data_IF_126137196328
#
_entry.id   IF_126137196328
#
_cell.length_a   1.000
_cell.length_b   1.000
_cell.length_c   1.000
_cell.angle_alpha   90.00
_cell.angle_beta   90.00
_cell.angle_gamma   90.00
#
_symmetry.space_group_name_H-M   'P 1'
#
loop_
_entity.id
_entity.type
_entity.pdbx_description
1 polymer ?
#
# COMPACT_ATOMS: atom_id res chain seq x y z
N UNK A 1 -5.62 4.89 0.77
CA UNK A 1 -5.54 5.23 -1.00
C UNK A 1 -4.62 4.60 -1.01
N UNK A 2 -4.41 3.96 -2.60
CA UNK A 2 -3.53 3.82 -3.60
C UNK A 2 -3.47 4.33 -5.01
N UNK A 3 -2.73 4.71 -5.73
CA UNK A 3 -3.29 5.07 -7.03
C UNK A 3 -4.00 4.08 -8.06
N UNK A 4 -4.69 4.16 -8.68
CA UNK A 4 -5.34 3.09 -9.35
C UNK A 4 -4.03 2.63 -10.70
N UNK A 5 -3.51 3.60 -11.07
CA UNK A 5 -2.36 2.73 -12.02
C UNK A 5 -1.48 1.37 -11.41
N UNK A 6 -1.76 1.32 -9.85
CA UNK A 6 -1.32 0.09 -9.14
C UNK A 6 -2.37 -0.79 -10.03
N UNK A 7 -2.56 -1.01 -10.31
CA UNK A 7 -4.02 -2.45 -11.29
C UNK A 7 -3.51 -2.15 -12.71
N UNK A 8 -2.56 -1.36 -13.27
CA UNK A 8 -1.95 -1.43 -14.28
C UNK A 8 -2.11 -3.52 -14.95
N UNK A 9 -2.53 -3.79 -15.96
CA UNK A 9 -2.10 -5.12 -16.56
C UNK A 9 -3.00 -5.80 -15.74
N UNK A 10 -4.02 -5.61 -14.79
CA UNK A 10 -4.93 -6.29 -13.41
C UNK A 10 -6.25 -6.98 -14.92
N UNK A 11 -6.80 -5.91 -15.83
CA UNK A 11 -7.90 -6.68 -16.70
C UNK A 11 -7.34 -7.61 -17.86
N UNK A 12 -6.31 -7.12 -18.36
CA UNK A 12 -5.76 -7.91 -19.31
C UNK A 12 -5.09 -9.50 -18.34
N UNK A 13 -4.73 -9.38 -17.19
CA UNK A 13 -4.17 -11.02 -16.50
C UNK A 13 -5.48 -11.36 -16.01
N UNK A 14 -6.81 -11.02 -15.58
CA UNK A 14 -7.75 -11.43 -15.28
C UNK A 14 -8.26 -12.44 -16.42
N UNK A 15 -8.61 -11.81 -17.43
CA UNK A 15 -8.87 -12.04 -18.43
C UNK A 15 -8.31 -13.32 -19.16
N UNK A 16 -6.72 -13.41 -19.63
CA UNK A 16 -6.01 -14.49 -19.37
C UNK A 16 -6.17 -15.62 -18.53
N UNK A 17 -6.43 -15.30 -17.52
CA UNK A 17 -6.98 -16.32 -16.75
C UNK A 17 -8.71 -16.61 -16.55
N UNK A 18 -8.86 -16.30 -17.56
CA UNK A 18 -10.47 -17.28 -17.99
C UNK A 18 -11.56 -15.80 -16.81
N UNK A 19 -10.74 -14.95 -15.75
CA UNK A 19 -11.90 -14.08 -15.39
C UNK A 19 -12.56 -12.85 -15.83
N UNK A 20 -13.77 -12.97 -15.27
CA UNK A 20 -14.22 -10.96 -15.87
C UNK A 20 -13.36 -9.92 -14.54
N UNK A 21 -12.96 -8.89 -15.57
CA UNK A 21 -12.27 -7.77 -14.30
C UNK A 21 -13.25 -7.10 -14.07
N UNK A 22 -14.26 -7.07 -15.03
CA UNK A 22 -15.56 -6.00 -14.56
C UNK A 22 -15.97 -6.57 -13.62
N UNK A 23 -16.56 -7.88 -12.95
CA UNK A 23 -16.69 -8.46 -11.47
C UNK A 23 -16.35 -8.14 -10.98
N UNK A 24 -14.49 -8.54 -10.83
CA UNK A 24 -13.84 -8.48 -9.48
C UNK A 24 -13.48 -6.72 -9.06
N UNK A 25 -13.51 -5.90 -9.68
CA UNK A 25 -13.71 -4.86 -10.06
C UNK A 25 -15.15 -3.74 -9.39
N UNK A 26 -16.36 -4.19 -9.46
CA UNK A 26 -17.05 -4.01 -8.99
C UNK A 26 -17.80 -4.76 -7.67
N UNK A 27 -17.22 -5.98 -7.74
CA UNK A 27 -17.16 -6.50 -6.15
C UNK A 27 -16.54 -6.23 -5.20
N UNK A 28 -15.86 -5.25 -5.35
CA UNK A 28 -15.03 -4.70 -4.06
C UNK A 28 -15.08 -2.86 -4.48
N UNK A 29 -15.87 -2.52 -5.20
CA UNK A 29 -16.61 -1.28 -5.24
C UNK A 29 -15.04 -0.27 -5.74
N UNK A 30 -14.40 -0.38 -6.60
CA UNK A 30 -13.18 0.11 -7.36
C UNK A 30 -13.71 0.44 -8.56
N UNK A 31 -13.80 1.81 -8.93
CA UNK A 31 -14.39 2.66 -10.23
C UNK A 31 -13.31 2.62 -11.09
N UNK A 32 -13.96 1.32 -12.33
CA UNK A 32 -13.40 1.71 -13.90
C UNK A 32 -12.08 2.68 -14.26
N UNK A 33 -12.81 3.79 -13.82
CA UNK A 33 -12.51 5.24 -14.44
C UNK A 33 -11.22 5.53 -13.50
N UNK A 34 -11.28 5.26 -12.31
CA UNK A 34 -9.95 5.54 -11.46
C UNK A 34 -8.85 4.95 -11.81
N UNK A 35 -9.22 3.83 -12.21
CA UNK A 35 -7.70 3.15 -13.19
C UNK A 35 -7.12 3.97 -14.85
N UNK A 36 -7.98 4.20 -15.03
CA UNK A 36 -8.10 5.19 -16.41
C UNK A 36 -7.24 6.89 -16.30
N UNK A 37 -7.41 7.00 -15.20
CA UNK A 37 -7.17 8.56 -14.35
C UNK A 37 -5.47 8.29 -14.14
N UNK A 38 -4.68 9.07 -14.77
CA UNK A 38 -3.51 8.95 -14.07
C UNK A 38 -3.24 9.21 -12.23
N UNK A 39 -4.70 10.73 -12.13
CA UNK A 39 -4.32 10.88 -10.43
C UNK A 39 -5.32 9.83 -10.13
N UNK A 40 -6.58 9.02 -10.71
CA UNK A 40 -7.43 8.30 -9.87
C UNK A 40 -6.53 7.35 -8.65
N UNK A 41 -7.44 7.58 -7.41
CA UNK A 41 -6.95 6.74 -6.32
C UNK A 41 -7.99 5.82 -6.17
N UNK A 42 -7.86 4.64 -5.19
CA UNK A 42 -8.80 3.68 -4.92
C UNK A 42 -8.56 3.13 -3.49
N UNK A 43 -9.60 2.66 -2.74
CA UNK A 43 -9.06 2.24 -1.24
C UNK A 43 -8.09 1.34 -1.06
N UNK A 44 -7.07 1.36 -0.93
CA UNK A 44 -6.31 0.19 -0.58
C UNK A 44 -6.69 -1.01 -0.19
N UNK A 45 -7.41 -1.07 1.44
CA UNK A 45 -8.34 -2.00 1.19
C UNK A 45 -8.71 -2.77 0.53
N UNK A 46 -9.56 -2.34 -0.19
CA UNK A 46 -10.12 -2.87 -1.67
C UNK A 46 -9.49 -3.38 -2.77
N UNK A 47 -8.66 -2.96 -2.92
CA UNK A 47 -7.25 -3.27 -3.78
C UNK A 47 -6.68 -4.29 -3.21
N UNK A 48 -6.37 -4.07 -2.50
CA UNK A 48 -5.31 -5.59 -1.45
C UNK A 48 -6.38 -7.08 -1.44
N UNK A 49 -7.36 -7.00 -0.71
CA UNK A 49 -8.20 -7.82 -0.65
C UNK A 49 -8.78 -8.84 -1.98
N UNK A 50 -9.51 -7.63 -3.05
CA UNK A 50 -9.32 -7.84 -4.62
C UNK A 50 -8.25 -8.77 -4.93
N UNK A 51 -6.94 -8.55 -4.78
CA UNK A 51 -5.81 -9.17 -5.66
C UNK A 51 -6.08 -10.56 -4.75
N UNK A 52 -6.09 -10.69 -3.70
CA UNK A 52 -6.19 -11.75 -2.81
C UNK A 52 -7.22 -12.49 -3.01
N UNK A 53 -8.10 -12.39 -3.37
CA UNK A 53 -9.44 -12.66 -4.14
C UNK A 53 -9.54 -13.50 -5.35
N UNK A 54 -9.00 -12.46 -6.31
CA UNK A 54 -8.72 -12.94 -7.86
C UNK A 54 -7.70 -14.35 -7.71
N UNK A 55 -6.54 -14.19 -7.06
CA UNK A 55 -5.58 -15.56 -6.64
C UNK A 55 -6.22 -16.65 -6.39
N UNK A 56 -7.14 -16.34 -5.88
CA UNK A 56 -7.93 -17.41 -4.65
C UNK A 56 -9.01 -18.06 -5.90
N UNK A 57 -9.26 -17.40 -6.38
CA UNK A 57 -10.79 -17.67 -7.41
C UNK A 57 -10.30 -18.17 -9.09
N UNK A 58 -9.33 -17.26 -9.91
CA UNK A 58 -8.53 -18.14 -10.64
C UNK A 58 -7.93 -18.28 -10.22
N UNK A 59 -6.88 -19.38 -9.67
CA UNK A 59 -6.49 -20.32 -9.07
C UNK A 59 -4.86 -19.86 -9.28
N UNK A 60 -4.51 -18.92 -9.30
CA UNK A 60 -3.47 -18.39 -9.58
C UNK A 60 -2.45 -17.90 -8.53
N UNK A 61 -2.10 -18.57 -7.69
CA UNK A 61 -1.70 -18.22 -5.98
C UNK A 61 0.10 -17.31 -6.83
N UNK A 62 0.19 -16.75 -7.75
CA UNK A 62 1.35 -16.05 -8.19
C UNK A 62 0.48 -14.79 -8.90
N UNK A 63 -0.06 -14.40 -8.11
CA UNK A 63 -0.97 -13.13 -9.28
C UNK A 63 -0.28 -12.36 -9.14
N UNK A 64 0.08 -11.47 -7.90
CA UNK A 64 0.91 -10.22 -7.55
C UNK A 64 2.44 -10.31 -8.46
N UNK A 65 2.91 -11.44 -8.46
CA UNK A 65 3.95 -11.41 -9.10
C UNK A 65 4.13 -11.45 -10.77
N UNK A 66 2.88 -12.59 -11.14
CA UNK A 66 1.90 -12.05 -12.51
C UNK A 66 1.96 -10.74 -12.68
N UNK A 67 1.41 -10.32 -12.60
CA UNK A 67 0.44 -8.01 -12.12
C UNK A 67 1.82 -7.26 -11.99
N UNK A 68 3.18 -7.83 -11.51
CA UNK A 68 4.17 -6.80 -11.96
C UNK A 68 4.66 -7.20 -12.62
N UNK A 69 4.57 -8.46 -13.47
CA UNK A 69 5.40 -8.13 -14.65
C UNK A 69 4.39 -7.72 -16.07
N UNK A 70 3.32 -7.09 -15.47
CA UNK A 70 2.40 -6.50 -16.23
C UNK A 70 2.73 -4.93 -16.26
N UNK A 71 3.49 -4.07 -15.49
CA UNK A 71 4.14 -2.83 -14.55
C UNK A 71 5.28 -2.80 -14.83
N UNK A 72 5.55 -1.30 -14.87
CA UNK A 72 6.75 -0.95 -14.92
C UNK A 72 6.74 0.48 -14.17
N UNK A 73 7.61 1.39 -14.12
CA UNK A 73 8.25 2.26 -13.10
C UNK A 73 7.01 3.29 -12.95
N UNK A 74 6.60 3.62 -14.30
CA UNK A 74 5.76 4.92 -14.77
C UNK A 74 4.36 4.35 -13.96
N UNK A 75 4.20 3.33 -13.35
CA UNK A 75 2.96 3.31 -12.17
C UNK A 75 2.99 4.14 -11.01
N UNK A 76 4.37 4.87 -10.37
CA UNK A 76 4.60 5.92 -9.34
C UNK A 76 4.32 6.95 -10.35
N UNK A 77 3.93 7.24 -11.52
CA UNK A 77 3.80 8.66 -12.19
C UNK A 77 5.13 9.52 -12.34
N UNK A 78 4.44 10.57 -11.75
CA UNK A 78 5.50 11.83 -11.83
C UNK A 78 7.33 11.73 -10.45
N UNK A 79 6.33 10.37 -9.44
CA UNK A 79 7.84 9.87 -8.86
C UNK A 79 8.86 9.18 -9.44
N UNK A 80 8.04 8.56 -11.02
CA UNK A 80 9.10 7.72 -11.43
C UNK A 80 10.24 8.47 -12.33
N UNK A 81 9.43 10.09 -12.66
CA UNK A 81 10.87 10.82 -13.37
C UNK A 81 11.85 11.23 -12.20
N UNK A 82 11.76 11.10 -11.12
CA UNK A 82 12.74 11.63 -10.35
C UNK A 82 13.37 10.74 -9.72
N UNK A 83 12.98 9.93 -9.96
CA UNK A 83 13.58 8.21 -9.63
C UNK A 83 14.51 8.08 -10.74
N UNK A 84 14.01 7.99 -12.20
CA UNK A 84 14.63 7.78 -13.75
C UNK A 84 15.69 8.60 -13.80
N UNK A 85 15.61 10.03 -13.00
CA UNK A 85 16.42 11.29 -13.79
C UNK A 85 18.00 11.27 -12.51
N UNK A 86 17.42 9.95 -11.61
CA UNK A 86 18.92 10.35 -10.68
C UNK A 86 19.78 9.83 -10.88
N UNK A 87 20.80 10.19 -10.40
CA UNK A 87 22.39 10.51 -10.41
C UNK A 87 22.49 8.51 -10.01
N UNK A 88 22.51 8.27 -8.54
CA UNK A 88 22.50 7.05 -8.09
C UNK A 88 22.04 5.90 -7.90
N UNK A 89 21.78 5.23 -7.31
CA UNK A 89 21.17 4.00 -6.84
C UNK A 89 20.22 4.68 -5.33
N UNK A 90 21.49 5.13 -4.89
CA UNK A 90 21.09 5.63 -3.11
C UNK A 90 20.47 6.90 -3.14
N UNK A 91 20.78 7.58 -4.45
CA UNK A 91 19.79 8.93 -4.68
C UNK A 91 18.24 8.54 -5.19
N UNK A 92 17.79 7.75 -6.03
CA UNK A 92 16.84 6.90 -5.99
C UNK A 92 16.10 6.68 -5.37
N UNK A 93 16.47 5.68 -4.37
CA UNK A 93 15.69 5.16 -3.15
C UNK A 93 15.60 6.32 -2.26
N UNK A 94 16.40 7.81 -2.26
CA UNK A 94 16.17 8.70 -1.24
C UNK A 94 14.88 9.37 -1.90
N UNK A 95 14.78 9.34 -3.00
CA UNK A 95 13.33 10.11 -4.09
C UNK A 95 12.36 9.57 -3.76
N UNK A 96 12.32 7.90 -3.74
CA UNK A 96 11.49 6.79 -3.82
C UNK A 96 10.99 7.12 -2.09
N UNK A 97 11.91 7.00 -1.23
CA UNK A 97 11.70 6.81 -0.06
C UNK A 97 10.84 7.94 0.56
N UNK A 98 11.45 8.94 0.37
CA UNK A 98 10.95 10.51 0.83
C UNK A 98 9.02 10.50 0.16
N UNK A 99 9.01 10.40 -0.86
CA UNK A 99 7.94 10.67 -2.05
C UNK A 99 6.84 9.60 -2.06
N UNK A 100 7.27 8.28 -1.22
CA UNK A 100 6.39 7.11 -1.67
C UNK A 100 4.87 7.04 -1.45
N UNK A 101 4.44 8.50 -0.42
CA UNK A 101 3.24 8.55 -0.13
C UNK A 101 2.54 9.32 -1.49
N UNK A 102 2.72 9.56 -2.03
CA UNK A 102 1.95 10.12 -3.56
C UNK A 102 1.67 8.99 -4.24
N UNK A 103 2.27 8.05 -4.16
CA UNK A 103 1.97 6.48 -4.98
C UNK A 103 0.62 5.86 -3.66
N UNK A 104 0.89 5.68 -2.28
CA UNK A 104 0.02 5.64 -1.61
C UNK A 104 1.00 5.63 0.18
N UNK A 105 0.28 6.48 0.75
CA UNK A 105 0.75 7.07 1.93
C UNK A 105 0.86 6.16 3.19
N UNK A 106 0.39 4.83 2.91
CA UNK A 106 0.88 3.52 3.98
C UNK A 106 1.99 2.92 3.28
N UNK A 107 2.29 3.21 2.11
CA UNK A 107 3.58 2.17 1.49
C UNK A 107 4.55 3.12 1.96
N UNK A 108 5.79 2.27 2.49
CA UNK A 108 6.80 3.36 2.19
C UNK A 108 8.04 2.16 2.03
N UNK A 109 9.52 2.48 1.75
CA UNK A 109 10.22 1.92 1.01
C UNK A 109 12.04 2.71 2.06
N UNK A 110 12.67 1.69 1.83
CA UNK A 110 14.08 2.12 2.58
C UNK A 110 15.29 1.32 2.70
N UNK A 111 15.96 1.73 3.14
CA UNK A 111 17.70 0.81 3.10
C UNK A 111 17.60 0.34 3.99
N UNK A 112 18.07 -0.33 4.77
CA UNK A 112 18.66 -0.96 6.38
C UNK A 112 19.40 -1.70 6.00
N UNK A 113 20.13 -1.75 7.33
CA UNK A 113 21.50 -3.28 7.53
C UNK A 113 20.77 -3.74 7.46
N UNK A 114 21.53 -5.10 6.86
CA UNK A 114 21.40 -6.57 6.44
C UNK A 114 20.92 -7.09 7.48
N UNK A 115 19.80 -7.59 7.46
CA UNK A 115 18.93 -8.42 8.84
C UNK A 115 20.08 -9.86 9.27
N UNK A 116 20.88 -9.79 8.68
CA UNK A 116 21.61 -11.36 8.49
C UNK A 116 22.97 -10.68 9.08
N UNK A 117 23.20 -9.14 9.06
CA UNK A 117 24.56 -9.16 9.92
C UNK A 117 26.04 -8.67 8.92
N UNK A 118 25.47 -9.13 7.27
CA UNK A 118 26.68 -8.61 6.57
C UNK A 118 27.24 -7.02 6.58
N UNK A 119 28.04 -6.80 6.91
CA UNK A 119 28.26 -5.34 6.27
C UNK A 119 28.34 -5.11 4.81
N UNK A 120 28.96 -5.84 4.26
CA UNK A 120 28.51 -5.08 2.77
C UNK A 120 26.80 -5.69 1.65
N UNK A 121 26.30 -6.03 2.79
CA UNK A 121 24.79 -6.23 2.10
C UNK A 121 24.31 -5.19 2.93
N UNK A 122 22.82 -5.34 2.12
CA UNK A 122 21.42 -3.83 2.94
C UNK A 122 20.30 -4.71 2.66
N UNK A 123 19.63 -4.22 2.83
CA UNK A 123 18.27 -3.97 2.83
C UNK A 123 17.48 -3.71 2.59
N UNK A 124 16.70 -3.46 0.98
CA UNK A 124 15.92 -2.79 0.44
C UNK A 124 14.43 -2.74 0.99
N UNK A 125 13.72 -2.24 1.55
CA UNK A 125 12.84 -2.84 2.47
C UNK A 125 11.56 -2.44 1.62
N UNK A 126 10.51 -3.01 1.43
CA UNK A 126 9.09 -2.75 1.01
C UNK A 126 8.26 -2.72 2.16
N UNK A 127 7.66 -1.94 2.31
CA UNK A 127 6.57 -2.01 3.72
C UNK A 127 5.22 -1.31 3.92
N UNK A 128 3.76 -2.03 4.35
CA UNK A 128 2.96 -1.34 4.45
C UNK A 128 2.66 -1.00 5.88
N UNK A 129 2.12 -0.02 6.56
CA UNK A 129 1.52 0.27 7.39
C UNK A 129 0.00 -0.46 7.72
N UNK A 130 0.30 -1.88 8.66
CA UNK A 130 -0.80 -2.47 8.46
C UNK A 130 -1.75 -2.04 9.43
N UNK A 131 -2.01 -0.88 10.24
CA UNK A 131 -2.80 -0.73 10.57
C UNK A 131 -3.72 0.32 9.87
N UNK A 132 -3.70 0.59 8.44
CA UNK A 132 -4.68 0.98 8.04
C UNK A 132 -5.67 0.08 6.89
N UNK A 133 -4.79 -0.79 6.78
CA UNK A 133 -5.40 -1.94 5.56
C UNK A 133 -4.81 -3.23 6.33
N UNK A 134 -5.45 -4.23 5.95
CA UNK A 134 -5.05 -5.79 6.43
C UNK A 134 -3.78 -5.98 5.43
N UNK A 135 -2.80 -6.95 6.18
CA UNK A 135 -1.51 -7.37 5.54
C UNK A 135 -2.46 -8.64 3.83
N UNK A 136 -1.74 -8.18 2.71
CA UNK A 136 -1.82 -9.01 1.85
C UNK A 136 -0.91 -9.44 1.30
N UNK A 137 -0.68 -10.89 1.11
CA UNK A 137 0.36 -11.75 0.18
C UNK A 137 0.28 -11.38 -1.21
N UNK A 138 -0.05 -11.16 -2.25
CA UNK A 138 -0.72 -10.91 -3.12
C UNK A 138 -0.03 -9.41 -3.71
N UNK A 139 -0.76 -8.13 -2.82
CA UNK A 139 -0.44 -7.06 -2.54
C UNK A 139 1.72 -6.76 -2.33
N UNK A 140 1.65 -7.83 -1.23
CA UNK A 140 3.42 -7.91 -0.95
C UNK A 140 4.11 -8.09 -2.12
N UNK A 141 3.61 -9.53 -2.66
CA UNK A 141 4.44 -10.33 -3.94
C UNK A 141 4.65 -8.75 -4.96
N UNK A 142 3.43 -8.35 -5.44
CA UNK A 142 3.51 -7.10 -6.64
C UNK A 142 4.33 -6.36 -6.01
N UNK A 143 3.79 -5.13 -4.87
CA UNK A 143 5.10 -4.26 -4.51
C UNK A 143 6.58 -4.53 -4.61
N UNK A 144 6.79 -5.21 -3.96
CA UNK A 144 8.51 -6.36 -3.97
C UNK A 144 8.62 -6.48 -5.27
N UNK A 145 7.95 -7.50 -6.27
CA UNK A 145 8.31 -7.52 -7.21
C UNK A 145 8.72 -6.42 -8.52
N UNK A 146 7.66 -5.37 -8.38
CA UNK A 146 7.98 -4.41 -9.38
C UNK A 146 8.82 -4.04 -8.40
N UNK A 147 9.36 -3.41 -7.53
CA UNK A 147 10.81 -3.31 -6.75
C UNK A 147 11.83 -3.56 -7.35
N UNK A 148 11.60 -4.85 -7.60
CA UNK A 148 12.88 -5.49 -8.04
C UNK A 148 12.98 -5.57 -9.68
N UNK A 149 12.34 -5.20 -10.34
CA UNK A 149 12.24 -5.02 -12.12
C UNK A 149 12.46 -3.75 -11.92
N UNK A 150 12.17 -2.97 -11.43
CA UNK A 150 12.39 -1.22 -11.81
C UNK A 150 13.88 -1.24 -11.19
N UNK A 151 14.41 -1.84 -9.82
CA UNK A 151 15.53 -2.01 -9.65
C UNK A 151 16.74 -2.51 -10.86
N UNK A 152 16.33 -3.83 -10.77
CA UNK A 152 17.15 -4.43 -12.29
C UNK A 152 16.77 -3.64 -13.44
N UNK A 153 16.29 -3.01 -13.66
CA UNK A 153 16.31 -2.14 -15.17
C UNK A 153 17.29 -0.90 -14.63
N UNK A 154 17.19 -0.36 -13.77
CA UNK A 154 17.79 0.73 -13.33
C UNK A 154 19.47 0.44 -13.57
N UNK A 155 19.59 -0.20 -12.66
CA UNK A 155 21.01 -1.15 -12.37
C UNK A 155 21.52 -1.99 -13.74
N UNK A 156 21.09 -1.77 -14.57
CA UNK A 156 21.22 -3.26 -15.75
C UNK A 156 21.34 -4.38 -15.84
N UNK A 157 20.53 -5.17 -15.00
CA UNK A 157 20.68 -6.36 -14.40
C UNK A 157 20.54 -6.49 -12.76
N UNK A 158 20.24 -8.32 -12.58
CA UNK A 158 19.99 -8.46 -11.39
C UNK A 158 21.18 -8.52 -10.17
N UNK A 159 22.28 -8.76 -11.13
CA UNK A 159 23.90 -9.06 -9.93
C UNK A 159 23.52 -7.95 -8.95
N UNK A 160 24.29 -8.56 -7.75
CA UNK A 160 24.39 -8.07 -6.60
C UNK A 160 22.43 -8.51 -5.67
N UNK A 161 21.86 -8.79 -6.33
CA UNK A 161 20.28 -9.76 -5.27
C UNK A 161 21.55 -10.82 -4.72
N UNK A 162 21.11 -10.71 -3.36
CA UNK A 162 21.84 -12.24 -2.68
C UNK A 162 20.47 -12.58 -2.13
N UNK A 163 19.20 -12.48 -1.82
CA UNK A 163 18.39 -13.02 -1.11
C UNK A 163 17.19 -12.12 -1.22
N UNK A 164 16.05 -12.57 -1.26
CA UNK A 164 14.52 -12.04 -1.16
C UNK A 164 13.89 -12.25 0.03
N UNK A 165 13.64 -11.47 1.06
CA UNK A 165 12.83 -12.01 2.38
C UNK A 165 11.30 -11.76 1.85
N UNK A 166 10.50 -12.94 2.33
CA UNK A 166 9.09 -12.38 2.60
C UNK A 166 8.24 -12.66 3.93
N UNK A 167 7.16 -12.04 3.98
CA UNK A 167 7.15 -11.55 5.44
C UNK A 167 5.82 -12.88 5.35
N UNK A 168 5.36 -14.29 4.53
CA UNK A 168 4.32 -14.98 4.39
C UNK A 168 5.29 -16.50 4.36
N UNK A 169 4.46 -17.39 4.25
CA UNK A 169 5.22 -18.87 3.58
C UNK A 169 4.43 -18.74 2.20
N UNK A 170 5.36 -19.48 1.28
CA UNK A 170 4.95 -19.58 0.30
C UNK A 170 4.07 -19.54 -0.46
N UNK A 171 3.34 -18.77 -1.69
CA UNK A 171 1.96 -18.87 -2.26
C UNK A 171 1.78 -19.89 -2.64
N UNK A 172 2.99 -20.00 -4.19
CA UNK A 172 3.10 -20.76 -4.96
C UNK A 172 4.54 -22.00 -4.42
N UNK A 173 5.04 -22.53 -5.83
CA UNK A 173 6.34 -23.39 -5.93
C UNK A 173 7.29 -22.44 -6.09
N UNK A 174 8.10 -22.86 -4.72
CA UNK A 174 9.57 -22.22 -4.34
C UNK A 174 10.06 -21.59 -5.86
N UNK A 175 10.21 -22.64 -6.67
CA UNK A 175 10.97 -22.19 -8.20
C UNK A 175 10.50 -21.48 -9.03
N UNK A 176 9.13 -21.00 -8.28
CA UNK A 176 8.15 -19.27 -9.04
C UNK A 176 8.98 -18.09 -8.53
N UNK A 177 9.49 -18.68 -7.57
CA UNK A 177 9.98 -16.66 -7.12
C UNK A 177 11.78 -17.21 -7.13
N UNK A 178 12.31 -18.26 -7.71
CA UNK A 178 13.43 -18.35 -7.24
C UNK A 178 13.67 -18.09 -9.19
N UNK A 179 12.53 -18.47 -10.19
CA UNK A 179 12.72 -17.81 -11.32
C UNK A 179 12.38 -16.35 -11.76
N UNK A 180 11.89 -15.77 -11.02
CA UNK A 180 11.69 -14.49 -11.35
C UNK A 180 12.74 -13.71 -10.52
N UNK A 181 13.00 -13.94 -9.35
CA UNK A 181 13.73 -13.09 -8.54
C UNK A 181 15.17 -13.53 -9.11
N UNK A 182 15.59 -14.49 -9.68
CA UNK A 182 17.01 -14.72 -10.21
C UNK A 182 17.85 -15.26 -8.63
N UNK A 183 17.26 -15.49 -7.70
CA UNK A 183 17.73 -15.20 -6.11
C UNK A 183 17.20 -16.11 -5.44
N UNK A 184 17.93 -16.56 -4.36
CA UNK A 184 17.39 -17.53 -3.21
C UNK A 184 15.85 -16.17 -2.75
N UNK A 185 14.46 -17.08 -2.44
CA UNK A 185 13.98 -16.22 -1.44
C UNK A 185 13.74 -17.23 -0.51
N UNK A 186 13.14 -16.44 0.34
CA UNK A 186 13.35 -16.68 2.09
C UNK A 186 11.93 -16.14 2.67
N UNK A 187 11.26 -17.45 3.19
CA UNK A 187 10.07 -17.07 3.91
C UNK A 187 9.63 -16.97 5.56
N UNK A 188 8.63 -16.33 5.50
CA UNK A 188 8.14 -16.15 7.28
C UNK A 188 9.15 -15.51 8.04
N UNK A 189 9.98 -13.91 7.36
CA UNK A 189 10.64 -13.28 7.62
C UNK A 189 9.89 -12.33 7.99
N UNK A 190 10.35 -11.27 8.88
CA UNK A 190 9.50 -9.88 9.97
C UNK A 190 8.94 -9.31 8.86
N UNK A 191 9.72 -8.26 7.63
CA UNK A 191 9.52 -7.82 6.69
C UNK A 191 9.71 -8.47 5.05
N UNK A 192 9.09 -7.43 4.22
CA UNK A 192 8.95 -7.59 2.95
C UNK A 192 10.75 -6.91 2.26
N UNK A 193 11.82 -7.89 1.69
CA UNK A 193 12.88 -6.96 1.39
C UNK A 193 14.08 -7.73 -0.03
N UNK A 194 14.74 -6.97 -0.44
CA UNK A 194 15.74 -7.26 -1.07
C UNK A 194 17.06 -6.94 -0.38
N UNK A 195 17.79 -8.42 -0.26
CA UNK A 195 19.08 -7.80 0.08
C UNK A 195 20.13 -8.02 -1.23
N UNK A 196 20.53 -7.08 -0.81
CA UNK A 196 21.54 -6.52 -2.41
C UNK A 196 22.91 -6.16 -1.58
N UNK A 197 24.22 -5.93 -2.58
CA UNK A 197 25.31 -5.58 -2.40
C UNK A 197 25.93 -4.29 -2.04
N UNK A 198 26.13 -3.94 -0.90
CA UNK A 198 26.03 -2.04 -0.53
C UNK A 198 26.82 -1.57 -1.61
N UNK A 199 27.92 -2.07 -2.67
CA UNK A 199 28.23 -0.77 -3.56
C UNK A 199 27.60 -1.15 -4.62
N UNK A 200 26.02 -1.61 -4.65
CA UNK A 200 24.95 -1.39 -5.93
C UNK A 200 24.23 -0.09 -5.81
N UNK A 201 24.38 0.27 -4.12
CA UNK A 201 23.81 2.12 -4.10
C UNK A 201 24.56 2.96 -4.79
N UNK A 202 25.56 2.59 -4.97
CA UNK A 202 26.68 4.07 -5.71
C UNK A 202 26.85 3.51 -6.77
N UNK A 203 26.09 2.26 -7.54
CA UNK A 203 26.19 2.98 -9.26
C UNK A 203 25.16 3.70 -9.97
N UNK A 204 25.88 4.33 -10.59
CA UNK A 204 25.50 5.22 -11.03
C UNK A 204 24.37 5.16 -12.55
N UNK A 205 23.11 5.84 -12.84
CA UNK A 205 22.03 5.41 -14.10
C UNK A 205 22.86 5.79 -15.00
N UNK A 206 22.61 5.25 -16.80
CA UNK A 206 22.57 5.63 -17.29
C UNK A 206 22.01 7.38 -17.94
N UNK A 207 20.99 7.03 -17.40
CA UNK A 207 19.83 8.36 -17.55
C UNK A 207 19.70 9.35 -16.65
N UNK A 208 20.87 10.00 -16.11
CA UNK A 208 21.21 10.72 -14.86
C UNK A 208 20.83 12.07 -16.09
N UNK A 209 19.81 12.81 -15.05
CA UNK A 209 19.83 14.33 -15.58
C UNK A 209 19.25 15.10 -14.24
N UNK A 210 20.14 15.36 -14.10
CA UNK A 210 20.00 16.52 -12.66
C UNK A 210 18.94 17.87 -12.79
N UNK A 211 18.79 18.47 -14.07
CA UNK A 211 17.77 19.18 -14.21
C UNK A 211 16.50 18.69 -14.06
N UNK A 212 15.99 17.69 -14.93
CA UNK A 212 15.12 16.94 -14.66
C UNK A 212 14.50 16.27 -12.99
N UNK A 213 15.54 15.60 -12.90
CA UNK A 213 15.63 15.32 -11.33
C UNK A 213 14.93 16.58 -10.15
N UNK A 214 15.78 17.92 -10.35
CA UNK A 214 15.30 18.86 -9.42
C UNK A 214 13.93 18.98 -9.87
N UNK A 215 13.66 19.53 -11.29
CA UNK A 215 12.20 19.65 -11.70
C UNK A 215 11.04 19.17 -11.05
N UNK A 216 10.99 17.58 -11.17
CA UNK A 216 10.45 16.64 -11.03
C UNK A 216 10.26 16.61 -9.02
N UNK A 217 11.72 16.79 -8.33
CA UNK A 217 11.32 17.17 -6.72
C UNK A 217 11.07 18.43 -6.58
N UNK A 218 11.32 19.08 -7.18
CA UNK A 218 10.87 20.46 -6.56
C UNK A 218 9.21 20.73 -7.10
N UNK A 219 8.35 19.84 -8.00
CA UNK A 219 7.33 19.63 -8.69
C UNK A 219 6.58 18.58 -7.07
N UNK A 220 7.26 17.56 -7.11
CA UNK A 220 6.57 17.16 -5.99
C UNK A 220 6.58 17.70 -4.79
N UNK A 221 7.40 18.37 -4.26
CA UNK A 221 7.08 19.12 -2.71
C UNK A 221 6.37 20.28 -2.53
N UNK A 222 6.71 20.93 -4.30
CA UNK A 222 5.67 21.62 -4.32
C UNK A 222 4.25 21.68 -3.77
N UNK A 223 3.74 20.60 -5.07
CA UNK A 223 1.97 19.75 -4.71
C UNK A 223 1.70 18.76 -4.32
N UNK A 224 2.74 18.15 -2.99
CA UNK A 224 2.26 17.03 -2.41
C UNK A 224 3.27 17.13 -1.03
N UNK A 225 2.19 17.73 0.07
CA UNK A 225 2.95 18.05 1.30
C UNK A 225 2.73 16.70 1.83
N UNK A 226 4.06 16.60 2.87
CA UNK A 226 4.66 15.33 2.72
C UNK A 226 3.50 14.72 4.48
N UNK A 227 2.88 14.25 4.23
CA UNK A 227 1.84 13.54 5.06
C UNK A 227 2.53 13.69 6.88
N UNK A 228 3.47 13.53 7.01
CA UNK A 228 4.27 13.80 8.50
C UNK A 228 4.09 15.04 8.70
N UNK A 229 3.77 15.80 7.92
CA UNK A 229 3.60 17.42 8.26
C UNK A 229 2.41 18.01 9.02
N UNK A 230 1.53 17.04 8.21
CA UNK A 230 -0.08 17.39 8.50
C UNK A 230 -0.39 16.62 9.84
N UNK A 231 -1.50 17.61 10.39
CA UNK A 231 -1.96 17.49 11.60
C UNK A 231 -3.26 16.54 11.09
N UNK A 232 -4.25 16.23 10.15
CA UNK A 232 -4.77 15.30 9.80
C UNK A 232 -4.20 14.00 9.69
N UNK A 233 -2.75 13.70 9.22
CA UNK A 233 -2.23 12.55 9.15
C UNK A 233 -2.06 11.69 10.85
N UNK A 234 -1.44 12.42 11.60
CA UNK A 234 -1.59 12.52 13.01
C UNK A 234 -2.77 12.41 13.39
N UNK A 235 -3.52 12.83 13.61
CA UNK A 235 -4.83 12.67 13.93
C UNK A 235 -5.63 11.38 13.36
N UNK A 236 -5.35 10.86 12.25
CA UNK A 236 -6.12 9.57 11.80
C UNK A 236 -4.79 8.69 12.36
N UNK A 237 -3.68 8.48 12.83
CA UNK A 237 -2.81 7.53 13.59
C UNK A 237 -3.47 7.71 14.88
N UNK A 238 -3.69 8.44 15.22
CA UNK A 238 -4.50 8.61 16.97
C UNK A 238 -5.39 7.74 16.61
N UNK A 239 -6.30 8.41 15.87
CA UNK A 239 -7.73 7.34 16.08
C UNK A 239 -7.14 6.19 15.85
N UNK A 240 -6.40 5.87 14.63
CA UNK A 240 -6.61 3.54 14.27
C UNK A 240 -5.96 3.27 15.55
N UNK A 241 -4.88 3.83 15.99
CA UNK A 241 -4.50 3.39 17.07
C UNK A 241 -5.14 3.47 18.84
N UNK A 242 -6.48 3.83 18.73
CA UNK A 242 -7.06 3.99 19.58
C UNK A 242 -8.74 4.29 19.72
N UNK A 243 -9.15 3.70 18.82
CA UNK A 243 -10.64 3.32 18.24
C UNK A 243 -10.83 2.62 18.97
N UNK A 244 -11.94 2.51 19.68
CA UNK A 244 -12.60 0.84 19.99
C UNK A 244 -12.10 1.23 22.03
N UNK A 245 -11.36 1.21 22.21
CA UNK A 245 -10.59 1.54 23.13
C UNK A 245 -10.85 2.82 24.28
N UNK A 246 -11.05 4.16 23.65
CA UNK A 246 -10.87 5.50 23.73
C UNK A 246 -12.24 6.14 23.12
N UNK A 247 -13.21 7.46 24.11
CA UNK A 247 -13.81 8.00 23.17
C UNK A 247 -13.39 8.29 21.91
N UNK A 248 -13.51 8.08 20.81
CA UNK A 248 -13.77 8.94 19.53
C UNK A 248 -13.83 9.86 18.91
N UNK A 249 -13.49 11.06 20.03
CA UNK A 249 -13.77 12.35 20.28
C UNK A 249 -12.64 13.07 20.20
N UNK A 250 -12.42 14.91 19.80
CA UNK A 250 -11.70 15.49 19.14
C UNK A 250 -11.02 15.78 21.13
N UNK A 251 -11.43 15.88 22.02
CA UNK A 251 -10.70 16.48 23.28
C UNK A 251 -9.66 15.34 23.15
N UNK A 252 -9.92 13.70 23.64
CA UNK A 252 -8.38 12.59 23.71
C UNK A 252 -7.53 13.26 22.68
N UNK A 253 -8.16 12.69 21.48
CA UNK A 253 -6.78 12.98 20.39
C UNK A 253 -6.03 14.08 20.51
N UNK A 254 -6.72 15.31 20.27
CA UNK A 254 -5.95 16.52 21.05
C UNK A 254 -4.86 16.38 22.02
N UNK A 255 -5.57 15.59 22.78
CA UNK A 255 -4.46 15.30 24.56
C UNK A 255 -3.50 14.49 24.13
N UNK A 256 -3.82 13.41 23.20
CA UNK A 256 -2.41 12.63 22.99
C UNK A 256 -1.58 13.49 21.42
N UNK A 257 -2.16 14.03 20.86
CA UNK A 257 -1.25 15.06 20.06
C UNK A 257 -0.37 16.35 20.77
N UNK A 258 -0.67 16.56 22.06
CA UNK A 258 -0.56 17.81 22.76
C UNK A 258 -0.48 19.15 22.37
N UNK A 259 -1.96 19.20 22.27
CA UNK A 259 -2.62 20.18 20.99
C UNK A 259 -3.86 20.67 22.09
N UNK A 260 -4.42 21.76 21.79
CA UNK A 260 -5.58 22.07 22.41
C UNK A 260 -6.90 21.91 21.49
N UNK A 261 -8.18 21.29 21.85
CA UNK A 261 -8.92 21.01 20.92
C UNK A 261 -9.44 21.73 20.00
N UNK A 262 -9.56 23.52 20.27
CA UNK A 262 -9.58 24.56 19.36
C UNK A 262 -8.48 24.78 18.00
N UNK A 263 -7.22 24.28 18.44
CA UNK A 263 -6.46 24.66 17.47
C UNK A 263 -5.79 23.29 16.88
N UNK A 264 -6.29 22.23 17.17
CA UNK A 264 -6.40 21.19 16.09
C UNK A 264 -7.56 21.46 15.06
N UNK A 265 -8.64 21.44 15.45
CA UNK A 265 -10.09 22.27 14.64
C UNK A 265 -9.29 23.03 13.84
N UNK A 266 -8.43 24.24 13.97
CA UNK A 266 -8.05 25.43 13.19
C UNK A 266 -7.48 24.61 12.28
N UNK A 267 -6.51 23.73 12.94
CA UNK A 267 -5.28 23.49 11.62
C UNK A 267 -5.61 22.29 10.71
N UNK A 268 -6.90 21.49 10.75
CA UNK A 268 -7.40 20.50 10.30
C UNK A 268 -8.52 21.45 9.34
N UNK A 269 -8.77 22.81 9.24
CA UNK A 269 -9.70 23.20 9.01
C UNK A 269 -8.62 24.36 7.24
N UNK A 270 -7.33 24.39 8.24
CA UNK A 270 -6.13 24.43 7.01
C UNK A 270 -5.92 23.70 6.26
N UNK A 271 -6.07 22.86 6.80
CA UNK A 271 -5.41 21.49 5.81
C UNK A 271 -6.88 21.00 4.55
N UNK A 272 -8.22 21.72 4.90
CA UNK A 272 -9.31 21.36 4.17
C UNK A 272 -9.90 20.52 4.53
N UNK A 273 -9.92 19.61 5.68
CA UNK A 273 -10.46 18.32 6.33
C UNK A 273 -11.10 19.11 7.75
N UNK A 274 -11.56 18.09 8.33
CA UNK A 274 -12.50 18.07 9.57
C UNK A 274 -12.28 17.04 10.58
N UNK A 275 -12.09 17.09 11.74
CA UNK A 275 -12.12 15.41 12.47
C UNK A 275 -13.39 14.85 12.25
N UNK A 276 -14.45 15.05 12.13
CA UNK A 276 -15.67 14.04 12.13
C UNK A 276 -15.33 13.65 10.19
N UNK A 277 -14.59 13.93 9.54
CA UNK A 277 -14.48 13.59 8.39
C UNK A 277 -13.37 12.16 8.28
N UNK A 278 -11.98 12.61 9.00
CA UNK A 278 -10.90 11.96 9.29
C UNK A 278 -11.29 10.85 9.99
N UNK A 279 -12.11 10.38 11.19
CA UNK A 279 -12.94 10.03 11.67
C UNK A 279 -13.83 8.56 11.11
N UNK A 280 -14.96 9.41 10.42
CA UNK A 280 -15.43 8.00 9.84
C UNK A 280 -14.56 7.69 8.52
N UNK A 281 -13.97 8.43 8.03
CA UNK A 281 -12.76 7.36 7.02
C UNK A 281 -12.31 5.92 7.49
N UNK A 282 -11.42 6.53 8.81
CA UNK A 282 -10.78 5.07 9.73
C UNK A 282 -12.18 4.64 10.21
N UNK A 283 -13.30 4.66 10.21
CA UNK A 283 -14.05 3.87 10.63
C UNK A 283 -14.61 3.05 10.33
N UNK A 284 -14.52 3.32 8.74
CA UNK A 284 -14.58 2.66 7.14
C UNK A 284 -13.56 1.88 7.02
N UNK A 285 -12.20 2.71 6.88
CA UNK A 285 -11.63 1.59 6.60
C UNK A 285 -11.10 0.50 7.94
N UNK A 286 -11.54 0.08 9.02
CA UNK A 286 -11.01 -0.45 10.48
C UNK A 286 -12.67 -1.19 10.10
N UNK A 287 -13.89 -0.86 9.76
CA UNK A 287 -15.27 -1.64 9.57
C UNK A 287 -14.73 -2.58 8.74
N UNK A 288 -14.73 -2.21 7.21
CA UNK A 288 -14.18 -3.32 5.95
C UNK A 288 -13.03 -4.21 6.34
N UNK A 289 -11.91 -3.50 7.30
CA UNK A 289 -11.44 -4.78 7.39
C UNK A 289 -11.15 -6.15 8.46
N UNK A 290 -12.15 -5.35 9.47
CA UNK A 290 -12.51 -6.41 10.40
C UNK A 290 -13.72 -7.48 9.87
N UNK A 291 -14.56 -6.95 8.88
CA UNK A 291 -15.50 -7.77 8.49
C UNK A 291 -15.18 -8.60 7.54
N UNK A 292 -14.32 -8.26 6.56
CA UNK A 292 -13.24 -9.37 5.59
C UNK A 292 -12.36 -9.91 5.98
N UNK A 293 -11.90 -9.42 7.02
CA UNK A 293 -10.46 -10.61 7.66
C UNK A 293 -10.45 -11.31 8.67
N UNK A 294 -11.96 -11.32 9.30
CA UNK A 294 -12.28 -11.89 10.97
C UNK A 294 -13.43 -12.76 11.13
N UNK A 295 -13.81 -13.44 11.75
CA UNK A 295 -15.08 -14.42 11.92
C UNK A 295 -15.93 -13.21 13.30
N UNK A 296 -15.47 -12.06 13.30
CA UNK A 296 -15.79 -11.56 14.78
C UNK A 296 -18.05 -11.17 14.66
N UNK A 297 -18.31 -11.38 15.46
CA UNK A 297 -19.93 -10.89 15.54
C UNK A 297 -19.95 -9.56 15.37
N UNK A 298 -20.89 -9.01 14.60
CA UNK A 298 -21.13 -7.71 13.73
C UNK A 298 -21.08 -6.68 15.12
N UNK A 299 -21.20 -6.94 15.90
CA UNK A 299 -21.57 -6.32 17.47
C UNK A 299 -20.13 -6.32 18.08
N UNK A 300 -19.14 -6.62 17.96
CA UNK A 300 -17.76 -6.57 18.17
C UNK A 300 -17.13 -6.12 17.03
N UNK A 301 -17.29 -5.80 15.58
CA UNK A 301 -16.96 -5.28 14.79
C UNK A 301 -17.43 -3.95 15.39
N UNK A 302 -18.63 -3.44 15.37
CA UNK A 302 -19.15 -1.84 15.70
C UNK A 302 -18.01 -1.51 16.80
N UNK A 303 -18.15 -2.49 18.19
CA UNK A 303 -17.33 -1.38 19.18
C UNK A 303 -15.86 -1.40 19.05
N UNK A 304 -15.04 -2.15 17.64
CA UNK A 304 -14.11 -1.97 17.68
C UNK A 304 -13.35 -1.12 16.92
N UNK A 305 -14.27 -1.23 15.56
CA UNK A 305 -14.49 0.20 14.83
C UNK A 305 -15.15 1.86 15.16
N UNK A 306 -15.07 1.87 16.53
CA UNK A 306 -15.91 2.64 17.63
C UNK A 306 -17.24 3.33 17.09
N UNK A 307 -18.31 1.82 16.38
CA UNK A 307 -19.53 2.74 16.56
C UNK A 307 -19.92 2.17 18.18
N UNK A 308 -21.22 3.00 18.46
CA UNK A 308 -22.28 2.95 18.94
C UNK A 308 -22.78 1.12 19.23
N UNK A 309 -23.51 0.68 18.36
CA UNK A 309 -24.18 0.03 18.37
C UNK A 309 -23.90 -1.41 16.77
N UNK A 310 -24.09 -2.23 16.54
CA UNK A 310 -24.00 -3.02 15.54
C UNK A 310 -25.04 -2.25 13.99
N UNK A 311 -26.26 -1.19 14.79
CA UNK A 311 -27.25 -0.95 13.61
C UNK A 311 -26.51 0.14 12.87
N UNK A 312 -25.56 0.82 14.23
CA UNK A 312 -25.08 2.34 13.51
C UNK A 312 -23.80 1.71 12.82
N UNK A 313 -22.87 0.95 12.70
CA UNK A 313 -22.02 0.10 11.40
C UNK A 313 -23.18 -0.22 10.79
N UNK A 314 -23.91 -1.14 10.79
CA UNK A 314 -25.22 -1.77 9.34
C UNK A 314 -25.73 0.07 8.15
N UNK A 315 -25.62 0.45 9.03
CA UNK A 315 -26.37 1.45 7.99
C UNK A 315 -24.62 2.49 7.37
N UNK A 316 -23.69 2.72 8.29
CA UNK A 316 -22.39 2.96 7.70
C UNK A 316 -22.03 2.23 6.68
N UNK A 317 -22.04 1.12 6.63
CA UNK A 317 -21.37 -0.02 5.74
C UNK A 317 -22.49 0.15 4.19
N UNK A 318 -23.55 0.35 4.63
CA UNK A 318 -24.83 -0.05 3.64
C UNK A 318 -24.36 1.25 2.83
N UNK A 319 -24.16 2.96 3.49
CA UNK A 319 -23.69 3.97 2.97
C UNK A 319 -22.36 3.94 1.92
N UNK A 320 -21.32 3.38 2.51
CA UNK A 320 -20.30 3.33 1.74
C UNK A 320 -20.32 2.20 0.71
N UNK A 321 -20.88 1.11 0.77
CA UNK A 321 -20.03 -0.08 -0.35
C UNK A 321 -21.59 -0.82 -0.61
N UNK A 322 -23.03 0.09 -0.87
CA UNK A 322 -24.06 -0.19 -0.94
C UNK A 322 -24.73 -1.80 -0.63
N UNK A 323 -23.64 -2.28 0.64
CA UNK A 323 -24.36 -3.60 0.77
C UNK A 323 -24.07 -3.16 2.39
N UNK A 324 -25.03 -4.66 3.28
CA UNK A 324 -25.09 -5.20 4.08
C UNK A 324 -23.36 -5.67 4.70
N UNK A 325 -22.92 -4.98 6.01
CA UNK A 325 -21.78 -6.18 6.75
C UNK A 325 -21.83 -7.50 6.37
N UNK A 326 -22.96 -8.37 6.41
CA UNK A 326 -22.65 -9.46 6.22
C UNK A 326 -22.69 -9.81 4.05
N UNK A 327 -23.12 -9.18 3.70
CA UNK A 327 -22.80 -9.31 2.22
C UNK A 327 -21.24 -9.00 2.05
N UNK A 328 -20.77 -7.95 1.97
CA UNK A 328 -19.33 -7.50 2.08
C UNK A 328 -18.60 -8.69 2.68
N UNK A 329 -18.91 -9.06 3.81
CA UNK A 329 -17.93 -10.38 4.19
C UNK A 329 -18.01 -11.75 3.10
N UNK A 330 -19.12 -11.62 2.84
CA UNK A 330 -19.52 -13.23 2.00
C UNK A 330 -18.88 -12.83 0.67
N UNK A 331 -19.13 -11.51 0.39
CA UNK A 331 -17.86 -11.02 -1.54
C UNK A 331 -16.84 -11.29 -0.71
N UNK A 332 -16.12 -11.42 -0.05
CA UNK A 332 -14.59 -11.50 0.03
C UNK A 332 -14.03 -13.03 0.32
N UNK A 333 -15.33 -13.52 0.94
CA UNK A 333 -14.89 -15.27 1.11
C UNK A 333 -15.23 -16.17 0.41
N UNK A 334 -15.91 -15.68 -1.07
CA UNK A 334 -16.01 -16.59 -2.02
C UNK A 334 -17.79 -17.24 -1.46
N UNK A 335 -18.96 -17.32 -2.12
CA UNK A 335 -19.94 -17.79 -2.06
C UNK A 335 -19.39 -19.42 -1.63
N UNK A 336 -20.06 -19.82 -0.35
CA UNK A 336 -19.54 -21.65 -0.31
C UNK A 336 -21.16 -21.92 -0.60
#
# INVERSE_FOLDING_TARGET
MIRGASLRGFARLVEELGGDPAEFLGRFAIPPEALASEDGLIPITSHDLMLDTVARELRCPDFGLRLACAQDLSILGRLALAVQASSTVSEALACASRFMFVHSPVLSVGVEPDPRGRREVVALTYRKDLRESPYSPQATELGLGLFHQVASVLVGGTAGLRSVELPHQPLSPVSRYTEFFGADVKFGCPAAALRVERRLLEKEFRGADEAIRRLAVDYLAGRHTDPERLVSTHVRRALAGSIGTTAAAIGPVARLLAMHPRTLQRRLTAESTGFAEILEDVRRDLALRYITTTDLPFGQVAAMAGFADQSGLGHAVRRWEEASPGEVRRRVRGTS
#
